data_IF_109701982703
#
_entry.id   IF_109701982703
#
_cell.length_a   1.000
_cell.length_b   1.000
_cell.length_c   1.000
_cell.angle_alpha   90.00
_cell.angle_beta   90.00
_cell.angle_gamma   90.00
#
_symmetry.space_group_name_H-M   'P 1'
#
loop_
_entity.id
_entity.type
_entity.pdbx_description
1 polymer ?
#
# COMPACT_ATOMS: atom_id res chain seq x y z
N UNK A 1 3.75 17.91 -14.04
CA UNK A 1 4.30 17.09 -12.91
C UNK A 1 3.27 16.31 -13.16
N UNK A 2 3.46 15.49 -13.50
CA UNK A 2 2.24 14.28 -14.30
C UNK A 2 2.15 13.98 -12.23
N UNK A 3 0.86 13.38 -11.93
CA UNK A 3 0.42 12.96 -10.54
C UNK A 3 0.38 11.39 -11.37
N UNK A 4 1.23 10.97 -10.56
CA UNK A 4 1.26 9.31 -10.76
C UNK A 4 0.17 9.07 -10.39
N UNK A 5 -0.65 8.90 -11.50
CA UNK A 5 -2.47 7.80 -10.98
C UNK A 5 -1.63 6.43 -10.51
N UNK A 6 -2.25 5.82 -9.51
CA UNK A 6 -1.85 4.78 -8.87
C UNK A 6 -2.55 3.41 -9.97
N UNK A 7 -1.27 2.52 -10.03
CA UNK A 7 -1.36 1.87 -11.43
C UNK A 7 -2.82 0.96 -11.18
N UNK A 8 -3.36 0.55 -10.06
CA UNK A 8 -4.67 -0.14 -9.08
C UNK A 8 -5.73 0.63 -9.59
N UNK A 9 -5.91 2.38 -9.73
CA UNK A 9 -7.09 3.30 -9.74
C UNK A 9 -6.75 3.14 -11.53
N UNK A 10 -5.91 3.19 -12.27
CA UNK A 10 -5.32 3.38 -13.73
C UNK A 10 -6.37 1.90 -14.56
N UNK A 11 -5.69 0.65 -13.67
CA UNK A 11 -6.47 -0.66 -14.23
C UNK A 11 -8.16 -0.74 -13.88
N UNK A 12 -8.56 -0.50 -12.65
CA UNK A 12 -10.06 0.09 -12.05
C UNK A 12 -10.78 0.54 -13.27
N UNK A 13 -10.50 1.87 -13.55
CA UNK A 13 -10.83 2.89 -14.51
C UNK A 13 -10.78 2.35 -15.30
N UNK A 14 -10.20 1.71 -16.37
CA UNK A 14 -9.90 1.34 -17.81
C UNK A 14 -10.92 0.26 -17.71
N UNK A 15 -11.39 -1.14 -17.02
CA UNK A 15 -11.90 -1.62 -16.76
C UNK A 15 -13.26 -1.19 -16.59
N UNK A 16 -13.38 -0.20 -15.49
CA UNK A 16 -15.10 0.83 -15.30
C UNK A 16 -15.54 0.69 -16.96
N UNK A 17 -14.86 1.04 -17.85
CA UNK A 17 -14.98 1.25 -19.00
C UNK A 17 -15.71 0.62 -20.14
N UNK A 18 -15.17 -0.50 -19.72
CA UNK A 18 -15.50 -1.99 -20.22
C UNK A 18 -17.01 -2.48 -19.46
N UNK A 19 -16.93 -2.08 -18.67
CA UNK A 19 -18.09 -2.33 -17.57
C UNK A 19 -19.45 -1.69 -18.11
N UNK A 20 -19.31 -0.49 -18.13
CA UNK A 20 -19.90 0.83 -18.81
C UNK A 20 -20.70 0.60 -20.52
N UNK A 21 -19.41 0.32 -21.01
CA UNK A 21 -19.30 0.20 -22.24
C UNK A 21 -20.53 -1.39 -22.48
N UNK A 22 -20.69 -2.03 -21.38
CA UNK A 22 -21.52 -3.81 -21.19
C UNK A 22 -20.49 -4.66 -22.39
N UNK A 23 -19.09 -4.50 -22.61
CA UNK A 23 -18.41 -5.48 -23.07
C UNK A 23 -17.75 -6.46 -22.41
N UNK A 24 -18.34 -7.04 -20.87
CA UNK A 24 -18.22 -7.93 -19.69
C UNK A 24 -19.63 -8.74 -20.03
N UNK A 25 -19.30 -9.45 -20.95
CA UNK A 25 -20.52 -10.73 -21.22
C UNK A 25 -20.38 -11.89 -19.88
N UNK A 26 -18.91 -12.30 -19.64
CA UNK A 26 -19.12 -14.02 -18.78
C UNK A 26 -19.17 -13.58 -17.38
N UNK A 27 -19.60 -14.97 -16.71
CA UNK A 27 -19.11 -15.20 -15.28
C UNK A 27 -17.86 -15.04 -14.77
N UNK A 28 -16.70 -15.40 -15.86
CA UNK A 28 -15.60 -15.09 -15.71
C UNK A 28 -14.71 -13.47 -15.89
N UNK A 29 -15.53 -12.84 -16.66
CA UNK A 29 -15.11 -11.23 -16.77
C UNK A 29 -15.67 -10.92 -15.94
N UNK A 30 -16.52 -10.92 -15.00
CA UNK A 30 -17.23 -10.56 -14.12
C UNK A 30 -16.61 -10.61 -12.93
N UNK A 31 -15.99 -11.86 -12.88
CA UNK A 31 -14.72 -12.53 -11.61
C UNK A 31 -13.92 -11.48 -11.62
N UNK A 32 -13.13 -11.65 -12.58
CA UNK A 32 -12.01 -11.06 -13.18
C UNK A 32 -11.60 -9.88 -12.64
N UNK A 33 -12.60 -8.76 -13.35
CA UNK A 33 -12.82 -7.58 -12.60
C UNK A 33 -13.23 -7.04 -11.27
N UNK A 34 -13.73 -8.26 -10.82
CA UNK A 34 -14.30 -7.81 -9.39
C UNK A 34 -13.06 -8.29 -7.94
N UNK A 35 -12.15 -9.08 -9.01
CA UNK A 35 -10.81 -9.17 -8.50
C UNK A 35 -9.71 -7.77 -8.44
N UNK A 36 -10.09 -7.36 -9.48
CA UNK A 36 -8.78 -6.16 -9.74
C UNK A 36 -9.68 -4.96 -9.02
N UNK A 37 -11.06 -4.73 -9.01
CA UNK A 37 -11.55 -3.85 -7.97
C UNK A 37 -11.05 -4.02 -6.69
N UNK A 38 -11.34 -5.63 -6.18
CA UNK A 38 -10.99 -5.90 -4.64
C UNK A 38 -9.41 -5.55 -4.33
N UNK A 39 -8.78 -5.55 -5.31
CA UNK A 39 -7.07 -5.09 -5.17
C UNK A 39 -7.00 -3.79 -5.09
N UNK A 40 -7.63 -2.69 -6.00
CA UNK A 40 -7.65 -1.76 -5.91
C UNK A 40 -8.47 -0.79 -5.15
N UNK A 41 -9.02 -1.54 -4.29
CA UNK A 41 -9.79 -1.35 -2.49
C UNK A 41 -8.56 -1.15 -1.30
N UNK A 42 -7.79 -2.46 -1.78
CA UNK A 42 -7.21 -2.64 -0.60
C UNK A 42 -6.04 -1.73 -0.15
N UNK A 43 -5.78 -1.30 0.76
CA UNK A 43 -5.28 0.44 1.24
C UNK A 43 -3.69 -0.37 1.74
N UNK A 44 -3.29 -1.65 2.14
CA UNK A 44 -2.09 -1.84 2.13
C UNK A 44 -1.44 -2.26 1.11
N UNK A 45 -1.55 -2.99 0.39
CA UNK A 45 -1.53 -2.90 -1.51
C UNK A 45 -1.34 -2.22 -2.26
N UNK A 46 -2.44 -0.89 -1.83
CA UNK A 46 -2.01 0.39 -2.53
C UNK A 46 -0.57 1.43 -1.90
N UNK A 47 -0.77 1.55 -0.35
CA UNK A 47 0.49 1.64 0.10
C UNK A 47 2.09 1.34 -0.63
N UNK A 48 2.17 -0.13 -0.38
CA UNK A 48 2.92 -0.64 -1.02
C UNK A 48 3.54 -0.49 -2.36
N UNK A 49 2.63 -0.56 -2.88
CA UNK A 49 2.91 0.31 -4.88
C UNK A 49 3.35 1.48 -4.73
N UNK A 50 1.97 2.64 -3.86
CA UNK A 50 2.89 4.47 -4.18
C UNK A 50 4.01 4.40 -3.61
N UNK A 51 4.29 3.71 -2.32
CA UNK A 51 5.80 3.76 -1.45
C UNK A 51 6.99 2.80 -1.87
N UNK A 52 6.64 2.23 -3.01
CA UNK A 52 7.97 1.42 -4.14
C UNK A 52 8.24 0.26 -2.88
N UNK A 53 7.47 -0.24 -2.08
CA UNK A 53 7.65 -1.61 -1.33
C UNK A 53 8.25 -2.32 -1.92
N UNK A 54 8.92 -2.98 -1.39
CA UNK A 54 9.83 -4.56 -2.21
C UNK A 54 10.46 -4.17 -3.09
N UNK A 55 10.76 -2.67 -3.79
CA UNK A 55 11.53 -2.04 -4.89
C UNK A 55 11.11 -3.07 -6.34
N UNK A 56 11.77 -2.55 -7.44
CA UNK A 56 11.99 -3.34 -8.26
C UNK A 56 10.32 -2.83 -9.65
N UNK A 57 9.89 -3.49 -10.32
CA UNK A 57 9.03 -3.53 -11.04
C UNK A 57 7.32 -3.88 -10.08
N UNK A 58 6.66 -2.45 -9.37
CA UNK A 58 5.74 -3.19 -8.58
C UNK A 58 4.48 -3.29 -9.77
N UNK A 59 4.45 -2.87 -11.27
CA UNK A 59 3.44 -3.06 -11.86
C UNK A 59 3.12 -4.69 -12.39
N UNK A 60 4.83 -5.29 -12.58
CA UNK A 60 4.97 -6.23 -13.05
C UNK A 60 4.17 -7.61 -11.59
N UNK A 61 4.96 -7.03 -10.30
CA UNK A 61 4.48 -7.71 -9.14
C UNK A 61 2.81 -7.66 -8.74
N UNK A 62 1.98 -6.61 -9.48
CA UNK A 62 0.51 -6.45 -9.44
C UNK A 62 -0.01 -7.77 -10.14
N UNK A 63 0.32 -8.03 -11.35
CA UNK A 63 -0.14 -8.52 -12.83
C UNK A 63 0.10 -10.08 -12.42
N UNK A 64 1.39 -10.27 -11.58
CA UNK A 64 1.64 -11.78 -11.83
C UNK A 64 0.67 -12.38 -10.46
N UNK A 65 0.94 -11.14 -8.90
CA UNK A 65 -0.63 -11.59 -7.94
C UNK A 65 -1.67 -11.66 -8.79
N UNK A 66 -2.56 -10.46 -9.61
CA UNK A 66 -3.72 -10.46 -10.13
C UNK A 66 -3.84 -12.29 -10.90
N UNK A 67 -2.77 -12.21 -11.81
CA UNK A 67 -2.58 -13.60 -12.03
C UNK A 67 -2.55 -15.09 -11.44
N UNK A 68 -2.29 -15.21 -10.38
CA UNK A 68 -2.16 -16.19 -9.15
C UNK A 68 -3.23 -16.31 -8.66
N UNK A 69 -3.92 -15.34 -8.28
CA UNK A 69 -5.74 -15.68 -7.60
C UNK A 69 -6.27 -15.99 -8.31
N UNK A 70 -6.32 -14.94 -10.35
CA UNK A 70 -7.11 -15.60 -11.13
C UNK A 70 -7.35 -17.47 -11.08
N UNK A 71 -5.71 -17.70 -11.48
CA UNK A 71 -5.29 -19.15 -11.48
C UNK A 71 -5.83 -19.98 -10.49
N UNK A 72 -6.19 -20.04 -9.21
CA UNK A 72 -6.28 -20.43 -8.37
C UNK A 72 -7.59 -20.99 -8.31
N UNK A 73 -8.65 -19.47 -8.73
CA UNK A 73 -10.10 -20.09 -9.31
C UNK A 73 -10.37 -20.60 -10.41
N UNK A 74 -9.28 -20.95 -11.37
CA UNK A 74 -9.65 -21.16 -12.59
C UNK A 74 -9.21 -22.91 -12.91
N UNK A 75 -8.47 -23.31 -11.88
CA UNK A 75 -7.73 -24.68 -11.85
C UNK A 75 -8.73 -25.31 -10.96
N UNK A 76 -9.14 -24.45 -9.20
CA UNK A 76 -9.33 -25.34 -8.98
C UNK A 76 -11.39 -25.10 -8.31
N UNK A 77 -12.10 -26.26 -7.94
CA UNK A 77 -13.09 -26.10 -8.34
C UNK A 77 -14.41 -25.73 -6.82
N UNK A 78 -13.29 -25.88 -5.76
CA UNK A 78 -13.64 -24.92 -4.34
C UNK A 78 -12.31 -24.67 -3.51
N UNK A 79 -12.19 -22.69 -3.51
CA UNK A 79 -10.99 -22.06 -2.79
C UNK A 79 -11.89 -21.80 -1.59
N UNK A 80 -10.94 -22.17 -0.60
CA UNK A 80 -10.84 -21.69 0.46
C UNK A 80 -10.46 -20.76 1.06
N UNK A 81 -11.63 -19.72 2.03
CA UNK A 81 -10.47 -18.63 1.98
C UNK A 81 -9.17 -18.26 2.78
N UNK A 82 -8.88 -19.39 3.82
CA UNK A 82 -8.19 -19.21 4.92
C UNK A 82 -6.78 -19.30 3.97
N UNK A 83 -6.78 -20.76 2.99
CA UNK A 83 -5.60 -20.94 2.24
C UNK A 83 -5.76 -20.44 0.92
N UNK A 84 -6.69 -19.28 0.61
CA UNK A 84 -6.46 -18.17 -0.06
C UNK A 84 -5.73 -16.80 0.06
N UNK A 85 -5.96 -16.54 1.63
CA UNK A 85 -5.19 -15.88 2.87
C UNK A 85 -3.57 -16.08 2.75
N UNK A 86 -3.81 -17.30 2.79
CA UNK A 86 -2.48 -18.01 3.26
C UNK A 86 -1.45 -17.30 2.03
N UNK A 87 -1.93 -18.08 0.61
CA UNK A 87 -1.36 -17.28 -0.80
C UNK A 87 -1.28 -15.86 -0.93
N UNK A 88 -2.06 -15.13 -0.93
CA UNK A 88 -2.34 -13.55 -0.97
C UNK A 88 -1.15 -13.45 0.15
N UNK A 89 -1.19 -13.50 1.01
CA UNK A 89 -0.34 -13.21 2.40
C UNK A 89 1.14 -13.45 1.82
N UNK A 90 1.64 -14.53 2.01
CA UNK A 90 3.00 -15.34 1.33
C UNK A 90 3.32 -14.50 0.00
N UNK A 91 2.39 -14.03 -0.98
CA UNK A 91 3.38 -13.24 -2.04
C UNK A 91 3.00 -12.06 -1.13
N UNK A 92 2.45 -11.17 -0.97
CA UNK A 92 2.91 -9.95 -0.68
C UNK A 92 3.80 -9.51 0.27
N UNK A 93 3.99 -10.60 1.34
CA UNK A 93 5.10 -10.35 1.92
C UNK A 93 6.88 -10.67 1.16
N UNK A 94 6.66 -11.50 0.26
CA UNK A 94 7.56 -11.98 -0.11
C UNK A 94 8.27 -10.79 -1.53
N UNK A 95 6.67 -10.22 -2.17
CA UNK A 95 7.39 -9.78 -3.50
C UNK A 95 7.17 -7.97 -2.58
N UNK A 96 5.93 -7.41 -1.80
CA UNK A 96 5.97 -6.38 -1.45
C UNK A 96 6.60 -5.99 -0.58
N UNK A 97 7.07 -6.73 0.55
CA UNK A 97 8.09 -6.43 1.70
C UNK A 97 6.40 -6.38 2.72
N UNK A 98 5.44 -6.66 2.35
CA UNK A 98 4.08 -6.32 3.20
C UNK A 98 3.57 -7.36 4.07
N UNK A 99 3.49 -6.95 5.59
CA UNK A 99 3.27 -7.73 6.29
C UNK A 99 1.60 -6.81 7.26
N UNK A 100 1.09 -7.64 6.47
CA UNK A 100 -0.83 -7.05 7.44
C UNK A 100 -0.50 -7.95 8.45
N UNK A 101 -0.79 -7.59 9.58
CA UNK A 101 -1.71 -8.28 11.14
C UNK A 101 -2.99 -7.66 11.42
N UNK A 102 -3.05 -6.61 10.36
CA UNK A 102 -4.72 -6.07 10.33
C UNK A 102 -5.63 -6.51 10.24
N UNK A 103 -5.88 -7.64 9.57
CA UNK A 103 -6.70 -8.85 9.19
C UNK A 103 -6.88 -8.44 7.76
N UNK A 104 -6.55 -7.39 7.24
CA UNK A 104 -6.91 -7.35 5.59
C UNK A 104 -6.42 -8.24 4.73
N UNK A 105 -5.73 -8.82 4.66
CA UNK A 105 -5.63 -10.50 3.88
C UNK A 105 -7.03 -11.35 4.03
N UNK A 106 -7.15 -11.57 5.50
CA UNK A 106 -8.33 -13.17 5.05
C UNK A 106 -9.47 -12.09 4.67
N UNK A 107 -9.85 -10.37 5.19
CA UNK A 107 -10.94 -9.52 4.52
C UNK A 107 -11.08 -10.29 3.14
N UNK A 108 -10.70 -9.47 2.59
CA UNK A 108 -9.41 -9.75 0.83
C UNK A 108 -10.37 -11.26 0.23
N UNK A 109 -9.88 -12.04 0.83
CA UNK A 109 -10.23 -13.55 0.49
C UNK A 109 -11.44 -14.26 1.20
N UNK A 110 -11.79 -13.80 2.03
CA UNK A 110 -12.98 -14.23 1.74
C UNK A 110 -14.38 -13.37 1.32
N UNK A 111 -13.57 -12.27 0.71
CA UNK A 111 -14.04 -11.38 -0.53
C UNK A 111 -13.78 -12.06 -1.43
N UNK A 112 -13.07 -12.37 -2.43
CA UNK A 112 -12.89 -13.02 -3.51
C UNK A 112 -13.41 -14.32 -3.46
N UNK A 113 -13.62 -15.45 -2.65
CA UNK A 113 -14.58 -16.49 -2.48
C UNK A 113 -16.09 -16.23 -2.79
N UNK A 114 -16.58 -14.83 -2.02
CA UNK A 114 -17.64 -14.75 -2.03
C UNK A 114 -18.06 -14.05 -3.79
N UNK A 115 -17.19 -13.42 -4.25
CA UNK A 115 -17.44 -12.90 -5.16
C UNK A 115 -17.76 -14.37 -6.23
N UNK A 116 -16.45 -14.88 -6.18
CA UNK A 116 -16.46 -16.11 -7.08
C UNK A 116 -17.69 -16.92 -7.25
N UNK A 117 -17.94 -17.05 -6.15
CA UNK A 117 -19.71 -18.25 -5.94
C UNK A 117 -21.02 -16.88 -6.63
N UNK A 118 -21.07 -15.78 -6.03
CA UNK A 118 -21.99 -14.35 -6.70
C UNK A 118 -21.80 -14.65 -8.44
N UNK A 119 -20.61 -14.38 -8.93
CA UNK A 119 -20.49 -14.62 -10.34
C UNK A 119 -20.47 -15.63 -11.01
N UNK A 120 -20.86 -16.68 -10.50
CA UNK A 120 -20.91 -18.38 -10.66
C UNK A 120 -22.29 -18.56 -10.95
N UNK A 121 -23.51 -17.56 -9.99
CA UNK A 121 -25.34 -17.23 -10.02
C UNK A 121 -25.39 -16.67 -10.64
N UNK A 122 -24.47 -15.75 -11.51
CA UNK A 122 -25.08 -14.88 -12.41
C UNK A 122 -25.63 -13.41 -11.35
N UNK A 123 -25.32 -13.11 -9.82
CA UNK A 123 -25.22 -12.32 -9.28
C UNK A 123 -23.98 -11.16 -9.35
N UNK A 124 -24.37 -10.22 -9.88
CA UNK A 124 -23.43 -8.95 -10.16
C UNK A 124 -23.56 -7.89 -9.42
N UNK A 125 -24.95 -7.60 -8.92
CA UNK A 125 -24.72 -6.79 -7.68
C UNK A 125 -23.82 -5.70 -7.07
N UNK A 126 -23.00 -6.55 -6.01
CA UNK A 126 -22.01 -6.31 -5.54
C UNK A 126 -20.75 -5.58 -6.31
N UNK A 127 -21.11 -6.59 -7.56
CA UNK A 127 -19.61 -5.58 -8.47
C UNK A 127 -19.83 -4.56 -9.27
N UNK A 128 -21.16 -4.44 -9.54
CA UNK A 128 -21.54 -2.52 -9.45
C UNK A 128 -21.27 -2.04 -8.54
N UNK A 129 -21.85 -2.42 -7.21
CA UNK A 129 -21.32 -1.70 -6.28
C UNK A 129 -20.04 -1.08 -6.11
N UNK A 130 -19.27 -2.27 -6.27
CA UNK A 130 -17.82 -2.17 -5.82
C UNK A 130 -17.47 -0.86 -6.99
N UNK A 131 -18.19 -1.18 -8.17
CA UNK A 131 -17.59 -0.13 -9.49
C UNK A 131 -17.85 1.23 -8.92
N UNK A 132 -19.22 1.37 -8.62
CA UNK A 132 -19.63 2.68 -8.35
C UNK A 132 -18.38 3.06 -7.04
N UNK A 133 -18.22 2.24 -5.66
CA UNK A 133 -17.04 2.91 -4.78
C UNK A 133 -15.92 2.92 -5.69
N UNK A 134 -15.42 2.13 -6.35
CA UNK A 134 -13.77 2.57 -7.27
C UNK A 134 -13.68 4.17 -7.63
N UNK A 135 -15.09 4.23 -8.22
CA UNK A 135 -14.87 5.92 -8.84
C UNK A 135 -14.58 6.95 -8.26
N UNK A 136 -15.06 6.51 -6.43
CA UNK A 136 -14.19 7.94 -5.49
C UNK A 136 -13.11 7.92 -4.73
N UNK A 137 -12.76 6.45 -5.53
CA UNK A 137 -10.86 6.50 -4.53
C UNK A 137 -10.37 7.48 -5.62
N UNK A 138 -9.38 7.74 -4.27
CA UNK A 138 -8.34 8.87 -5.01
C UNK A 138 -6.89 8.74 -4.85
N UNK A 139 -6.24 9.15 -5.31
CA UNK A 139 -4.77 8.13 -5.02
C UNK A 139 -3.60 8.34 -3.72
N UNK A 140 -2.91 7.55 -3.20
CA UNK A 140 -2.73 8.08 -1.65
C UNK A 140 -1.27 8.57 -2.02
N UNK A 141 -1.06 10.22 -1.62
CA UNK A 141 -0.21 10.56 -1.33
C UNK A 141 0.65 10.57 0.06
N UNK A 142 1.85 9.51 -0.43
CA UNK A 142 2.58 9.43 0.91
C UNK A 142 3.49 10.44 1.60
N UNK A 143 3.85 11.49 0.38
CA UNK A 143 4.80 12.71 0.26
C UNK A 143 3.81 13.59 1.11
N UNK A 144 2.74 13.83 1.29
CA UNK A 144 1.79 14.71 1.66
C UNK A 144 1.22 14.46 3.15
N UNK A 145 1.64 13.12 3.56
CA UNK A 145 1.48 12.38 4.85
C UNK A 145 2.80 12.92 5.79
N UNK A 146 3.80 13.65 5.37
CA UNK A 146 4.87 13.38 6.11
C UNK A 146 4.02 14.64 7.32
N UNK A 147 3.99 14.04 8.56
CA UNK A 147 3.43 15.21 9.83
C UNK A 147 3.93 15.79 9.34
N UNK A 148 3.12 17.01 9.73
CA UNK A 148 3.44 18.30 10.61
C UNK A 148 4.00 18.40 11.53
N UNK A 149 5.03 18.94 11.52
CA UNK A 149 6.06 19.04 13.04
C UNK A 149 4.69 19.92 13.47
N UNK A 150 4.10 20.25 14.37
CA UNK A 150 3.72 21.34 15.22
C UNK A 150 5.27 22.02 15.47
N UNK A 151 5.42 23.07 14.73
CA UNK A 151 6.20 23.78 14.95
C UNK A 151 5.56 24.93 16.02
N UNK A 152 4.82 24.34 17.31
CA UNK A 152 4.88 25.32 18.39
C UNK A 152 6.10 25.92 18.53
N UNK A 153 5.97 27.39 18.25
CA UNK A 153 6.52 28.17 18.64
C UNK A 153 6.19 28.72 20.28
N UNK A 154 6.84 27.97 21.63
CA UNK A 154 7.02 29.01 22.71
C UNK A 154 8.60 29.42 22.78
N UNK A 155 8.45 30.55 23.33
CA UNK A 155 9.56 31.24 23.48
C UNK A 155 10.69 30.24 24.49
N UNK A 156 11.76 30.76 24.11
CA UNK A 156 13.02 30.02 24.34
C UNK A 156 13.24 30.36 26.10
N UNK A 157 12.35 30.08 27.05
CA UNK A 157 12.74 30.24 28.46
C UNK A 157 13.57 28.95 28.89
N UNK A 158 14.68 28.75 29.25
CA UNK A 158 15.57 27.68 29.70
C UNK A 158 14.65 27.47 31.24
N UNK A 159 14.32 25.67 31.29
CA UNK A 159 13.31 25.61 32.38
C UNK A 159 14.66 24.95 33.25
N UNK A 160 14.22 25.55 34.46
CA UNK A 160 15.29 25.32 35.74
C UNK A 160 14.76 24.53 36.88
N UNK A 161 15.55 23.62 36.85
CA UNK A 161 14.70 22.94 37.71
C UNK A 161 15.27 22.81 39.15
N UNK A 162 14.60 22.46 40.30
CA UNK A 162 14.75 22.97 42.07
C UNK A 162 16.59 22.89 42.13
N UNK A 163 16.97 22.14 41.56
CA UNK A 163 18.18 22.22 41.96
C UNK A 163 19.15 23.07 41.22
N UNK A 164 18.66 23.79 40.18
CA UNK A 164 19.79 25.01 39.29
C UNK A 164 20.09 23.83 38.02
N UNK A 165 19.86 22.79 37.91
CA UNK A 165 20.53 21.91 36.49
C UNK A 165 19.48 22.75 35.80
N UNK A 166 19.86 23.12 34.26
CA UNK A 166 19.07 23.35 32.89
C UNK A 166 19.25 22.31 31.76
N UNK A 167 18.16 21.89 31.54
CA UNK A 167 17.94 20.66 30.21
C UNK A 167 18.24 21.27 29.45
N UNK A 168 19.46 20.61 28.87
CA UNK A 168 19.85 21.28 27.24
C UNK A 168 18.96 20.41 26.29
N UNK A 169 17.99 20.73 25.36
CA UNK A 169 17.30 20.38 24.61
C UNK A 169 18.40 20.21 23.30
N UNK A 170 18.61 18.65 23.20
CA UNK A 170 18.93 18.94 21.41
C UNK A 170 18.59 19.94 20.41
N UNK A 171 19.25 21.17 20.34
CA UNK A 171 19.17 21.61 19.06
C UNK A 171 19.06 20.44 17.72
N UNK A 172 18.35 20.78 16.95
CA UNK A 172 18.02 20.35 15.59
C UNK A 172 19.58 20.35 14.73
N UNK A 173 20.57 19.56 14.63
CA UNK A 173 21.88 19.92 14.30
C UNK A 173 21.66 19.98 12.87
N UNK A 174 21.87 21.32 12.08
CA UNK A 174 22.29 21.49 10.99
C UNK A 174 23.72 20.27 10.64
N UNK A 175 23.33 19.60 9.96
CA UNK A 175 24.49 18.54 8.97
C UNK A 175 25.18 19.25 8.45
N UNK A 176 26.08 20.01 9.27
CA UNK A 176 27.38 20.06 8.67
C UNK A 176 27.98 18.62 7.96
N UNK A 177 28.85 19.12 6.89
CA UNK A 177 29.21 17.75 6.02
C UNK A 177 30.19 17.45 7.19
N UNK A 178 30.10 16.04 7.53
CA UNK A 178 31.32 15.54 8.04
C UNK A 178 32.77 15.77 7.49
N UNK A 179 33.50 16.55 8.39
CA UNK A 179 34.77 16.62 8.25
C UNK A 179 35.78 15.00 7.84
N UNK A 180 36.08 15.35 6.62
CA UNK A 180 37.00 13.94 6.50
C UNK A 180 38.05 13.83 7.73
N UNK A 181 38.60 12.27 7.60
CA UNK A 181 39.67 11.89 8.40
C UNK A 181 40.54 12.81 8.11
N UNK A 182 41.40 13.43 8.89
CA UNK A 182 42.96 14.34 8.77
C UNK A 182 44.04 13.50 9.15
N UNK A 183 44.55 12.58 8.22
CA UNK A 183 45.51 11.57 9.02
C UNK A 183 46.99 12.56 9.89
N UNK A 184 46.91 13.89 9.66
CA UNK A 184 48.16 14.40 10.41
C UNK A 184 47.12 15.01 11.82
N UNK A 185 45.87 14.96 11.96
CA UNK A 185 45.37 15.82 13.37
C UNK A 185 46.29 14.88 14.68
N UNK A 186 46.77 15.51 14.99
CA UNK A 186 47.38 15.13 16.48
C UNK A 186 46.35 15.74 17.64
N UNK A 187 46.81 15.06 18.90
CA UNK A 187 45.96 15.38 20.03
C UNK A 187 46.56 16.37 20.52
N UNK A 188 45.67 17.83 21.35
CA UNK A 188 45.78 19.04 21.66
C UNK A 188 46.65 18.23 22.90
N UNK A 189 47.73 18.66 22.94
CA UNK A 189 48.17 18.37 25.10
C UNK A 189 49.23 16.56 24.55
N UNK A 190 49.35 16.40 23.40
CA UNK A 190 50.34 15.31 23.22
C UNK A 190 51.81 15.46 23.21
N UNK A 191 52.89 16.54 24.42
CA UNK A 191 54.18 15.99 24.13
C UNK A 191 54.96 14.85 24.15
#
# INVERSE_FOLDING_TARGET
>A
MSGTECILLAVAREHSEQFAAGTITSPWDYFEYSVKLALARWTALRMAIEGEWGGGDTTRKYEILLEEILNVFKYNKTVYADAMADNIGGYVETEFGLICEDGSVEEISNLLTTLADECKKAQYDRVKAMHEQVQSLFPIDLKAAKIKTQDDGEPNEPLIDEDGFTTIRRSGRRKTPTKFYDPEAEFPGAA
#
